data_IF_843285617909
#
_entry.id   IF_843285617909
#
_cell.length_a   1.000
_cell.length_b   1.000
_cell.length_c   1.000
_cell.angle_alpha   90.00
_cell.angle_beta   90.00
_cell.angle_gamma   90.00
#
_symmetry.space_group_name_H-M   'P 1'
#
loop_
_entity.id
_entity.type
_entity.pdbx_description
1 polymer ?
#
# COMPACT_ATOMS: atom_id res chain seq x y z
N UNK A 1 -34.65 25.68 -6.10
CA UNK A 1 -34.65 25.38 -6.92
C UNK A 1 -32.84 24.75 -6.77
N UNK A 2 -32.93 23.52 -6.10
CA UNK A 2 -31.59 22.59 -5.73
C UNK A 2 -31.85 21.44 -6.25
N UNK A 3 -31.57 21.20 -7.29
CA UNK A 3 -31.07 19.72 -7.82
C UNK A 3 -29.88 19.31 -8.03
N UNK A 4 -29.13 18.71 -6.63
CA UNK A 4 -28.49 17.93 -6.41
C UNK A 4 -28.87 16.59 -7.21
N UNK A 5 -28.27 16.59 -8.20
CA UNK A 5 -28.19 15.50 -8.89
C UNK A 5 -26.71 14.72 -8.43
N UNK A 6 -26.52 14.03 -7.56
CA UNK A 6 -25.32 13.41 -7.29
C UNK A 6 -25.02 11.95 -7.57
N UNK A 7 -24.46 12.58 -8.88
CA UNK A 7 -24.34 10.64 -10.05
C UNK A 7 -23.16 10.81 -9.66
N UNK A 8 -22.40 10.08 -8.79
CA UNK A 8 -21.05 9.53 -8.56
C UNK A 8 -21.14 8.28 -8.48
N UNK A 9 -19.82 7.68 -8.98
CA UNK A 9 -20.15 6.03 -9.47
C UNK A 9 -18.51 5.84 -8.46
N UNK A 10 -19.41 4.55 -7.19
CA UNK A 10 -17.82 4.91 -6.27
C UNK A 10 -17.27 3.15 -6.57
N UNK A 11 -16.28 2.73 -6.30
CA UNK A 11 -15.99 1.13 -6.75
C UNK A 11 -15.03 1.45 -5.17
N UNK A 12 -15.15 0.14 -4.13
CA UNK A 12 -14.51 -0.42 -3.22
C UNK A 12 -14.03 -1.78 -3.35
N UNK A 13 -12.32 -1.61 -3.23
CA UNK A 13 -11.86 -2.83 -2.76
C UNK A 13 -11.30 -2.53 -1.45
N UNK A 14 -11.19 -3.66 -0.55
CA UNK A 14 -10.65 -3.59 0.97
C UNK A 14 -10.23 -5.41 0.83
N UNK A 15 -9.09 -5.51 1.48
CA UNK A 15 -8.64 -6.57 1.81
C UNK A 15 -7.36 -6.04 3.12
N UNK A 16 -6.67 -6.91 3.54
CA UNK A 16 -6.31 -6.83 5.10
C UNK A 16 -5.08 -6.01 4.71
N UNK A 17 -4.16 -6.28 4.07
CA UNK A 17 -3.23 -5.12 4.12
C UNK A 17 -3.59 -3.63 2.79
N UNK A 18 -4.07 -3.71 2.47
CA UNK A 18 -4.52 -3.14 1.35
C UNK A 18 -5.92 -2.63 1.13
N UNK A 19 -6.26 -1.38 0.81
CA UNK A 19 -7.59 -0.99 0.02
C UNK A 19 -7.33 0.40 -1.06
N UNK A 20 -8.48 0.22 -2.13
CA UNK A 20 -8.47 0.73 -3.25
C UNK A 20 -10.07 1.48 -3.07
N UNK A 21 -10.38 2.93 -3.19
CA UNK A 21 -11.18 3.59 -3.42
C UNK A 21 -11.29 4.55 -4.60
N UNK A 22 -12.13 3.76 -5.77
CA UNK A 22 -12.24 4.75 -6.79
C UNK A 22 -13.87 5.79 -7.21
N UNK A 23 -13.44 6.83 -7.33
CA UNK A 23 -14.91 7.73 -6.87
C UNK A 23 -15.02 8.55 -8.49
N UNK A 24 -15.75 8.19 -9.35
CA UNK A 24 -16.01 9.26 -10.62
C UNK A 24 -17.40 10.11 -10.64
N UNK A 25 -17.20 11.06 -11.08
CA UNK A 25 -18.39 11.81 -11.40
C UNK A 25 -18.59 12.15 -12.98
N UNK A 26 -19.53 11.42 -13.63
CA UNK A 26 -19.07 10.99 -15.33
C UNK A 26 -19.79 13.14 -15.77
N UNK A 27 -20.80 13.41 -15.11
CA UNK A 27 -20.89 14.84 -15.37
C UNK A 27 -19.92 16.13 -15.41
N UNK A 28 -19.07 15.66 -14.08
CA UNK A 28 -18.04 16.58 -13.94
C UNK A 28 -16.87 16.40 -14.49
N UNK A 29 -16.76 15.22 -15.01
CA UNK A 29 -15.82 13.91 -15.51
C UNK A 29 -14.14 14.39 -14.55
N UNK A 30 -14.33 14.08 -13.06
CA UNK A 30 -13.87 14.32 -12.23
C UNK A 30 -13.86 13.04 -11.38
N UNK A 31 -12.60 12.52 -10.99
CA UNK A 31 -12.50 11.32 -9.74
C UNK A 31 -11.60 11.46 -9.35
N UNK A 32 -11.59 10.42 -8.32
CA UNK A 32 -10.71 10.24 -6.86
C UNK A 32 -10.46 8.81 -6.51
N UNK A 33 -9.07 8.86 -6.61
CA UNK A 33 -8.40 7.49 -6.67
C UNK A 33 -7.76 7.76 -4.97
N UNK A 34 -8.16 6.98 -4.29
CA UNK A 34 -7.57 6.79 -2.80
C UNK A 34 -7.00 5.25 -2.89
N UNK A 35 -5.71 5.36 -2.59
CA UNK A 35 -5.02 4.15 -1.79
C UNK A 35 -4.45 3.74 -0.44
N UNK A 36 -5.02 2.88 0.14
CA UNK A 36 -4.80 2.83 1.41
C UNK A 36 -3.48 1.37 1.63
N UNK A 37 -2.12 1.73 2.16
CA UNK A 37 -1.38 0.75 2.38
C UNK A 37 -0.87 0.35 3.82
N UNK A 38 -1.36 -0.66 4.03
CA UNK A 38 -0.92 -1.12 5.18
C UNK A 38 0.44 -2.07 5.36
N UNK A 39 1.10 -1.67 6.43
CA UNK A 39 2.45 -2.57 6.62
C UNK A 39 3.64 -2.33 6.32
N UNK A 40 3.03 -1.08 4.90
CA UNK A 40 4.26 -0.47 4.29
C UNK A 40 5.66 0.00 5.23
N UNK A 41 6.84 -0.44 4.99
CA UNK A 41 8.35 -0.06 5.46
C UNK A 41 9.12 0.82 4.28
N UNK A 42 9.07 1.79 4.09
CA UNK A 42 9.79 2.45 3.00
C UNK A 42 11.11 2.36 3.13
N UNK A 43 11.71 2.17 4.10
CA UNK A 43 13.27 1.63 4.53
C UNK A 43 13.90 0.43 4.77
N UNK A 44 12.83 -0.98 5.10
CA UNK A 44 13.21 -1.67 4.57
C UNK A 44 14.18 -2.23 5.68
N UNK A 45 13.60 -3.33 6.60
CA UNK A 45 14.02 -4.56 7.91
C UNK A 45 15.99 -5.18 7.09
N UNK A 46 16.29 -4.26 6.05
CA UNK A 46 17.77 -4.50 5.65
C UNK A 46 18.85 -3.78 6.45
N UNK A 47 19.47 -4.39 7.13
CA UNK A 47 20.67 -3.59 7.98
C UNK A 47 21.88 -3.62 6.67
N UNK A 48 21.89 -2.38 6.48
CA UNK A 48 23.10 -2.32 5.02
C UNK A 48 24.57 -3.09 5.26
N UNK A 49 24.24 -4.27 4.33
CA UNK A 49 25.98 -5.11 3.83
C UNK A 49 27.11 -4.37 4.36
N UNK A 50 26.98 -2.67 4.87
CA UNK A 50 27.84 -2.01 5.07
C UNK A 50 28.38 -2.10 6.70
N UNK A 51 29.26 -3.01 7.06
CA UNK A 51 29.16 -3.52 8.00
C UNK A 51 30.63 -4.71 7.98
N UNK A 52 31.65 -4.72 8.28
CA UNK A 52 32.61 -6.31 7.95
C UNK A 52 31.98 -7.28 9.48
N UNK A 53 30.99 -7.38 9.70
CA UNK A 53 30.73 -8.60 10.21
C UNK A 53 30.36 -10.22 9.57
N UNK A 54 31.92 -10.39 9.45
CA UNK A 54 31.16 -12.25 9.28
C UNK A 54 31.01 -12.62 10.38
N UNK A 55 29.29 -12.78 10.25
CA UNK A 55 28.28 -13.53 11.34
C UNK A 55 29.17 -15.01 11.26
N UNK A 56 29.89 -16.19 12.30
CA UNK A 56 29.96 -17.10 12.40
C UNK A 56 28.53 -18.10 12.18
N UNK A 57 28.02 -18.89 11.60
CA UNK A 57 27.04 -19.74 11.82
C UNK A 57 27.38 -20.77 12.92
N UNK A 58 26.72 -20.54 13.94
CA UNK A 58 26.44 -21.51 15.54
C UNK A 58 25.81 -22.90 15.02
N UNK A 59 26.54 -23.63 14.08
CA UNK A 59 25.73 -24.91 13.61
C UNK A 59 26.27 -25.60 12.70
N UNK A 60 27.86 -25.03 11.88
CA UNK A 60 28.27 -25.86 11.09
C UNK A 60 28.56 -26.94 11.34
N UNK A 61 28.35 -28.61 10.95
CA UNK A 61 28.75 -29.70 11.36
C UNK A 61 29.99 -30.08 10.91
N UNK A 62 31.25 -29.60 12.08
CA UNK A 62 32.47 -30.41 11.89
C UNK A 62 32.44 -32.08 11.52
N UNK A 63 32.39 -32.28 10.27
CA UNK A 63 33.16 -33.90 10.19
C UNK A 63 34.45 -34.12 9.82
#
# INVERSE_FOLDING_TARGET
NGDILDDRITLEYSRRTYGVILTFSPRRQTGTFSLRISDFNWEGGTTPFSGEDIRPVGGGVVR
#
